data_IF_905555619674
#
_entry.id   IF_905555619674
#
_cell.length_a   1.000
_cell.length_b   1.000
_cell.length_c   1.000
_cell.angle_alpha   90.00
_cell.angle_beta   90.00
_cell.angle_gamma   90.00
#
_symmetry.space_group_name_H-M   'P 1'
#
loop_
_entity.id
_entity.type
_entity.pdbx_description
1 polymer ?
#
# COMPACT_ATOMS: atom_id res chain seq x y z
N UNK A 1 -7.58 -1.41 17.18
CA UNK A 1 -8.00 0.19 17.21
C UNK A 1 -9.53 -0.48 17.50
N UNK A 2 -10.75 0.12 17.87
CA UNK A 2 -12.56 -0.31 17.92
C UNK A 2 -12.70 1.10 17.24
N UNK A 3 -13.51 0.00 16.57
CA UNK A 3 -14.12 1.45 15.39
C UNK A 3 -16.24 1.04 15.64
N UNK A 4 -17.15 2.21 15.73
CA UNK A 4 -18.03 2.02 16.33
C UNK A 4 -19.16 1.60 15.28
N UNK A 5 -18.45 1.85 13.50
CA UNK A 5 -19.60 1.43 12.40
C UNK A 5 -18.66 0.72 11.47
N UNK A 6 -19.21 0.17 10.52
CA UNK A 6 -18.40 0.08 9.14
C UNK A 6 -18.21 1.31 8.81
N UNK A 7 -19.13 2.19 8.70
CA UNK A 7 -18.51 3.23 7.84
C UNK A 7 -17.62 4.22 8.56
N UNK A 8 -16.93 4.22 9.83
CA UNK A 8 -15.95 4.81 10.27
C UNK A 8 -14.64 3.95 10.27
N UNK A 9 -14.86 2.68 9.97
CA UNK A 9 -13.62 1.92 9.16
C UNK A 9 -13.68 2.48 7.96
N UNK A 10 -14.60 2.50 7.19
CA UNK A 10 -14.40 2.79 5.50
C UNK A 10 -14.22 4.31 5.69
N UNK A 11 -14.71 5.34 6.12
CA UNK A 11 -13.99 6.53 6.06
C UNK A 11 -12.31 6.61 6.86
N UNK A 12 -11.76 6.06 7.96
CA UNK A 12 -10.45 5.55 8.00
C UNK A 12 -9.58 5.24 6.98
N UNK A 13 -10.19 4.14 6.42
CA UNK A 13 -9.56 2.74 5.14
C UNK A 13 -9.03 4.63 4.53
N UNK A 14 -10.33 5.24 3.80
CA UNK A 14 -10.41 5.94 2.86
C UNK A 14 -9.50 6.91 2.84
N UNK A 15 -9.11 7.75 4.01
CA UNK A 15 -8.20 8.70 4.60
C UNK A 15 -6.77 8.08 4.46
N UNK A 16 -6.53 6.61 4.76
CA UNK A 16 -5.19 6.08 4.66
C UNK A 16 -4.94 5.60 3.32
N UNK A 17 -5.28 5.90 2.49
CA UNK A 17 -5.61 5.45 0.68
C UNK A 17 -4.76 7.06 0.32
N UNK A 18 -5.73 8.13 0.45
CA UNK A 18 -5.58 9.03 0.07
C UNK A 18 -4.55 9.68 0.56
N UNK A 19 -3.73 9.29 1.88
CA UNK A 19 -2.51 9.76 1.89
C UNK A 19 -1.45 8.57 1.52
N UNK A 20 -1.66 7.88 1.24
CA UNK A 20 -0.58 6.95 0.21
C UNK A 20 -0.46 7.81 -1.28
N UNK A 21 -1.56 8.09 -2.16
CA UNK A 21 -1.78 8.92 -3.02
C UNK A 21 -1.07 9.77 -3.48
N UNK A 22 -1.13 10.65 -1.74
CA UNK A 22 -0.43 12.27 -1.53
C UNK A 22 1.13 11.40 -1.78
N UNK A 23 1.76 10.76 -0.73
CA UNK A 23 2.97 10.02 -0.32
C UNK A 23 3.51 9.90 -1.94
N UNK A 24 3.26 8.68 -2.76
CA UNK A 24 3.50 8.27 -4.15
C UNK A 24 3.84 9.19 -4.97
N UNK A 25 2.50 10.66 -4.92
CA UNK A 25 2.68 11.89 -5.85
C UNK A 25 4.06 12.35 -5.56
N UNK A 26 4.46 12.54 -4.49
CA UNK A 26 5.65 13.24 -3.97
C UNK A 26 6.52 13.04 -4.19
N UNK A 27 6.61 11.06 -3.95
CA UNK A 27 8.61 10.61 -4.66
C UNK A 27 7.95 10.79 -5.70
N UNK A 28 7.41 10.50 -6.93
CA UNK A 28 7.48 10.62 -7.80
C UNK A 28 8.01 12.22 -8.30
N UNK A 29 7.61 13.25 -8.51
CA UNK A 29 8.12 14.58 -8.01
C UNK A 29 9.94 14.87 -8.27
N UNK A 30 10.11 13.86 -6.35
CA UNK A 30 11.61 14.18 -6.75
C UNK A 30 12.51 13.06 -6.96
N UNK A 31 12.21 11.96 -7.29
CA UNK A 31 12.53 10.94 -8.34
C UNK A 31 13.26 11.33 -8.96
N UNK A 32 14.31 10.93 -9.14
CA UNK A 32 15.44 11.97 -10.34
C UNK A 32 15.82 10.67 -11.46
N UNK A 33 15.54 9.03 -10.54
CA UNK A 33 15.15 8.29 -11.95
C UNK A 33 14.14 7.70 -12.67
N UNK A 34 13.97 7.59 -13.99
CA UNK A 34 12.55 7.51 -14.39
C UNK A 34 11.74 6.49 -14.47
N UNK A 35 12.78 5.32 -13.74
CA UNK A 35 12.09 4.11 -13.43
C UNK A 35 11.35 4.31 -12.58
N UNK A 36 12.22 4.48 -11.37
CA UNK A 36 11.37 5.50 -9.70
C UNK A 36 10.33 6.28 -9.94
N UNK A 37 10.32 7.00 -10.61
CA UNK A 37 9.17 7.72 -11.34
C UNK A 37 8.21 7.14 -11.89
N UNK A 38 8.36 6.13 -12.83
CA UNK A 38 6.99 5.20 -12.98
C UNK A 38 6.72 4.41 -11.98
N UNK A 39 7.87 3.71 -11.55
CA UNK A 39 6.54 3.09 -10.56
C UNK A 39 5.55 3.89 -8.99
N UNK A 40 6.18 5.08 -9.06
CA UNK A 40 5.50 5.77 -8.04
C UNK A 40 4.28 6.49 -8.29
N UNK A 41 4.14 6.97 -10.05
CA UNK A 41 2.90 7.21 -10.51
C UNK A 41 1.98 6.17 -10.86
N UNK A 42 2.74 4.99 -10.76
CA UNK A 42 1.56 3.70 -10.79
C UNK A 42 0.96 3.68 -9.39
N UNK A 43 2.07 3.50 -7.94
CA UNK A 43 1.27 3.45 -7.23
C UNK A 43 0.24 4.42 -6.67
N UNK A 44 0.84 5.70 -7.09
CA UNK A 44 -0.40 6.87 -6.58
C UNK A 44 -1.26 6.55 -7.28
N UNK A 45 -1.79 5.86 -8.63
CA UNK A 45 -2.72 5.80 -9.24
C UNK A 45 -3.65 4.68 -9.18
N UNK A 46 -2.82 3.57 -8.33
CA UNK A 46 -3.71 2.36 -7.77
C UNK A 46 -3.97 2.85 -6.70
N UNK A 47 -3.49 3.47 -5.67
CA UNK A 47 -3.97 3.83 -4.53
C UNK A 47 -5.68 4.72 -4.71
N UNK A 48 -5.37 5.87 -5.80
CA UNK A 48 -6.46 6.27 -6.13
C UNK A 48 -7.86 5.25 -6.60
N UNK A 49 -7.58 4.13 -7.19
CA UNK A 49 -8.37 3.45 -6.89
C UNK A 49 -8.78 2.41 -5.73
N UNK A 50 -8.00 2.32 -4.84
CA UNK A 50 -8.31 1.63 -3.62
C UNK A 50 -9.42 2.76 -2.72
N UNK A 51 -9.19 3.86 -3.01
CA UNK A 51 -9.94 5.39 -2.67
C UNK A 51 -11.09 5.18 -3.33
N UNK A 52 -11.01 4.66 -4.84
CA UNK A 52 -12.25 4.31 -5.24
C UNK A 52 -13.33 2.73 -4.99
N UNK A 53 -12.30 1.80 -4.61
CA UNK A 53 -13.27 0.52 -4.41
C UNK A 53 -13.69 1.11 -3.13
N UNK A 54 -13.31 1.45 -1.80
CA UNK A 54 -13.47 1.30 -0.47
C UNK A 54 -14.91 2.76 -0.50
N UNK A 55 -14.82 3.24 -1.45
CA UNK A 55 -15.57 4.75 -1.33
C UNK A 55 -16.95 4.40 -1.95
N UNK A 56 -17.13 3.08 -2.67
CA UNK A 56 -18.85 2.60 -3.64
C UNK A 56 -18.31 1.69 -3.71
N UNK A 57 -18.60 0.57 -2.31
CA UNK A 57 -18.24 -1.28 -2.29
C UNK A 57 -19.54 -1.20 -3.53
N UNK A 58 -20.69 -0.93 -3.02
CA UNK A 58 -21.71 -0.97 -3.88
C UNK A 58 -21.88 -1.35 -5.59
N UNK A 59 -21.29 0.40 -6.21
CA UNK A 59 -21.24 -0.15 -7.42
C UNK A 59 -20.25 -0.72 -8.15
N UNK A 60 -19.37 -1.04 -7.29
CA UNK A 60 -17.61 -1.33 -7.53
C UNK A 60 -17.95 -3.36 -7.33
N UNK A 61 -19.92 -4.07 -7.12
CA UNK A 61 -19.53 -5.03 -6.68
C UNK A 61 -18.57 -6.03 -7.65
N UNK A 62 -18.95 -5.47 -8.89
CA UNK A 62 -18.52 -6.95 -10.00
C UNK A 62 -17.63 -6.78 -9.94
N UNK A 63 -16.49 -5.70 -10.12
CA UNK A 63 -15.10 -5.74 -9.80
C UNK A 63 -14.62 -6.82 -8.49
N UNK A 64 -15.33 -6.59 -7.28
CA UNK A 64 -15.23 -7.06 -6.44
C UNK A 64 -15.10 -8.37 -6.24
N UNK A 65 -16.21 -8.81 -7.30
CA UNK A 65 -16.65 -10.02 -7.58
C UNK A 65 -15.43 -11.07 -8.35
N UNK A 66 -15.15 -10.27 -9.18
CA UNK A 66 -14.19 -11.02 -10.39
C UNK A 66 -13.17 -10.81 -10.05
N UNK A 67 -12.65 -10.45 -8.93
CA UNK A 67 -11.12 -10.09 -8.24
C UNK A 67 -10.33 -11.59 -8.25
N UNK A 68 -9.11 -11.71 -8.83
CA UNK A 68 -8.36 -12.90 -8.77
C UNK A 68 -7.65 -12.67 -7.97
N UNK A 69 -7.52 -13.41 -7.04
CA UNK A 69 -6.19 -13.34 -5.85
C UNK A 69 -5.33 -14.65 -6.40
N UNK A 70 -4.17 -13.94 -6.18
CA UNK A 70 -2.72 -14.85 -6.68
C UNK A 70 -1.50 -14.62 -5.15
N UNK A 71 -0.82 -15.64 -5.29
CA UNK A 71 0.25 -15.63 -4.56
C UNK A 71 1.10 -14.42 -4.88
N UNK A 72 1.69 -13.71 -3.48
CA UNK A 72 2.69 -12.85 -3.54
C UNK A 72 3.82 -13.33 -2.89
N UNK A 73 4.93 -13.33 -3.33
CA UNK A 73 6.32 -13.38 -2.43
C UNK A 73 6.14 -12.54 -1.17
N UNK A 74 6.25 -12.67 -0.25
CA UNK A 74 6.54 -12.13 0.97
C UNK A 74 8.17 -11.93 1.24
N UNK A 75 8.69 -11.23 1.25
CA UNK A 75 10.36 -11.11 1.33
C UNK A 75 10.39 -10.61 2.58
N UNK A 76 9.98 -10.55 3.37
CA UNK A 76 9.72 -9.52 4.99
C UNK A 76 11.03 -8.43 5.29
N UNK A 77 11.61 -8.20 4.28
CA UNK A 77 12.70 -7.10 4.55
C UNK A 77 12.09 -5.87 5.70
N UNK A 78 10.83 -5.19 5.09
CA UNK A 78 10.28 -4.13 6.25
C UNK A 78 10.04 -5.00 7.39
N UNK A 79 10.11 -5.99 7.80
CA UNK A 79 9.48 -6.43 9.34
C UNK A 79 11.31 -6.29 10.02
N UNK A 80 12.13 -6.03 9.79
CA UNK A 80 13.55 -5.75 10.53
C UNK A 80 13.46 -4.55 10.47
N UNK A 81 12.81 -3.23 9.47
CA UNK A 81 12.82 -1.90 9.72
C UNK A 81 12.16 -1.21 10.46
N UNK A 82 12.99 -0.03 11.06
CA UNK A 82 12.41 1.00 12.40
C UNK A 82 11.97 2.11 11.41
N UNK A 83 10.17 2.13 12.15
CA UNK A 83 9.41 3.33 11.42
C UNK A 83 10.11 4.57 11.68
N UNK A 84 10.26 4.99 10.37
CA UNK A 84 10.92 6.88 10.23
C UNK A 84 9.86 7.47 9.64
N UNK A 85 10.27 9.01 9.35
CA UNK A 85 8.77 9.55 9.48
C UNK A 85 9.82 10.71 7.78
N UNK A 86 9.12 10.95 6.80
CA UNK A 86 9.79 11.40 5.63
C UNK A 86 10.41 12.30 6.23
N UNK A 87 11.49 12.89 5.56
CA UNK A 87 12.41 14.29 5.29
C UNK A 87 12.56 14.80 4.01
N UNK A 88 12.29 15.71 3.55
CA UNK A 88 12.59 16.26 2.46
C UNK A 88 14.62 16.12 2.29
N UNK A 89 14.51 15.65 1.12
CA UNK A 89 16.01 15.20 0.70
C UNK A 89 16.72 13.95 1.39
N UNK A 90 15.76 13.31 1.89
CA UNK A 90 16.02 11.67 2.42
C UNK A 90 16.86 11.24 1.27
N UNK A 91 17.99 10.46 1.11
CA UNK A 91 18.41 9.36 -0.03
C UNK A 91 17.11 8.18 0.17
N UNK A 92 17.37 7.89 -1.45
CA UNK A 92 16.26 7.16 -2.05
C UNK A 92 16.22 5.76 -1.26
N UNK A 93 17.35 5.02 -0.51
CA UNK A 93 17.33 3.97 -0.03
C UNK A 93 16.36 4.24 1.30
N UNK A 94 16.80 5.07 1.93
CA UNK A 94 15.84 5.59 3.30
C UNK A 94 14.22 5.86 2.61
N UNK A 95 14.26 6.25 1.92
CA UNK A 95 12.69 6.55 1.28
C UNK A 95 11.91 5.41 0.69
N UNK A 96 12.80 4.49 0.36
CA UNK A 96 12.52 2.93 0.09
C UNK A 96 11.91 2.50 1.11
N UNK A 97 12.66 2.57 2.57
CA UNK A 97 12.81 1.82 3.57
C UNK A 97 11.09 2.34 4.83
N UNK A 98 11.00 3.82 4.25
CA UNK A 98 9.76 4.28 4.56
C UNK A 98 8.48 4.09 3.97
N UNK A 99 8.84 3.68 2.82
CA UNK A 99 7.50 3.21 1.85
C UNK A 99 7.28 2.12 2.10
N UNK A 100 8.49 0.98 2.49
CA UNK A 100 7.83 -0.29 2.15
C UNK A 100 7.30 -0.91 3.64
N UNK A 101 7.63 0.67 4.75
CA UNK A 101 6.62 0.33 6.40
C UNK A 101 5.61 0.81 6.24
N UNK A 102 5.55 1.34 5.19
CA UNK A 102 3.83 2.04 5.60
C UNK A 102 2.96 0.92 4.03
N UNK A 103 3.49 0.26 3.47
CA UNK A 103 2.98 -0.84 3.13
C UNK A 103 2.96 -2.22 3.95
N UNK A 104 3.82 -2.44 4.29
CA UNK A 104 3.43 -3.23 5.96
C UNK A 104 2.53 -3.05 6.85
N UNK A 105 2.55 -1.94 6.99
CA UNK A 105 1.22 -1.17 7.92
C UNK A 105 -0.23 -1.53 7.02
N UNK A 106 -0.33 -1.10 6.32
CA UNK A 106 -1.34 -1.11 5.48
C UNK A 106 -1.57 -2.29 5.45
N UNK A 107 -1.38 -3.44 4.84
CA UNK A 107 -1.22 -4.82 4.88
C UNK A 107 -2.14 -5.86 6.64
N UNK A 108 -1.50 -5.05 7.28
CA UNK A 108 -1.53 -5.28 8.80
C UNK A 108 -2.66 -4.71 8.92
N UNK A 109 -3.14 -3.48 8.50
CA UNK A 109 -4.40 -2.87 8.82
C UNK A 109 -5.61 -3.57 8.08
N UNK A 110 -5.17 -3.91 7.05
CA UNK A 110 -6.41 -4.38 5.97
C UNK A 110 -6.81 -5.92 6.86
N UNK A 111 -5.92 -6.13 6.96
CA UNK A 111 -5.91 -7.96 7.63
C UNK A 111 -6.42 -7.86 9.10
N UNK A 112 -6.12 -7.12 9.86
CA UNK A 112 -6.86 -6.69 10.99
C UNK A 112 -8.31 -6.32 10.52
N UNK A 113 -8.94 -5.54 9.66
CA UNK A 113 -10.29 -4.99 9.09
C UNK A 113 -10.92 -6.03 9.05
N UNK A 114 -10.58 -7.26 8.15
CA UNK A 114 -11.32 -7.62 7.54
C UNK A 114 -11.44 -8.92 8.52
N UNK A 115 -10.69 -9.42 9.70
CA UNK A 115 -10.86 -9.95 10.72
C UNK A 115 -12.24 -9.75 11.48
N UNK A 116 -12.27 -8.57 11.58
CA UNK A 116 -13.13 -7.64 12.55
C UNK A 116 -14.57 -6.77 12.01
N UNK A 117 -14.22 -7.33 10.74
CA UNK A 117 -15.89 -7.35 9.98
C UNK A 117 -16.70 -8.08 10.26
N UNK A 118 -17.78 -7.81 10.07
CA UNK A 118 -19.29 -9.07 9.67
C UNK A 118 -19.60 -8.60 8.79
N UNK A 119 -19.63 -7.73 7.57
CA UNK A 119 -19.98 -7.33 6.11
C UNK A 119 -19.28 -8.42 5.39
N UNK A 120 -19.50 -9.28 4.40
CA UNK A 120 -18.76 -9.83 3.71
C UNK A 120 -18.26 -9.36 2.70
N UNK A 121 -19.26 -8.25 1.77
CA UNK A 121 -18.60 -7.11 0.89
C UNK A 121 -17.38 -6.73 1.33
N UNK A 122 -17.19 -5.57 2.64
CA UNK A 122 -16.06 -4.87 3.48
C UNK A 122 -15.03 -6.07 3.65
N UNK A 123 -15.63 -7.44 4.22
CA UNK A 123 -14.14 -8.31 4.20
C UNK A 123 -13.59 -8.56 3.01
N UNK A 124 -14.06 -8.48 1.92
CA UNK A 124 -13.61 -8.80 0.11
C UNK A 124 -12.65 -7.83 -0.08
N UNK A 125 -13.28 -6.47 0.10
CA UNK A 125 -12.52 -5.64 -0.28
C UNK A 125 -11.00 -5.16 0.23
N UNK A 126 -11.55 -5.54 1.66
CA UNK A 126 -10.44 -5.85 3.15
C UNK A 126 -8.95 -6.61 2.40
N UNK A 127 -9.45 -8.24 1.78
CA UNK A 127 -8.72 -8.99 1.45
C UNK A 127 -8.33 -8.18 -0.02
N UNK A 128 -8.63 -7.67 -1.24
CA UNK A 128 -8.40 -7.33 -2.32
C UNK A 128 -6.79 -6.10 -1.53
N UNK A 129 -7.35 -5.19 -0.76
CA UNK A 129 -6.18 -4.23 -0.19
C UNK A 129 -4.93 -4.67 0.24
N UNK A 130 -5.48 -6.46 0.94
CA UNK A 130 -3.85 -6.74 1.52
C UNK A 130 -3.39 -7.32 0.77
N UNK A 131 -3.53 -8.14 -0.48
CA UNK A 131 -3.33 -8.53 -1.70
C UNK A 131 -2.50 -7.40 -2.29
N UNK A 132 -3.09 -6.19 -3.09
CA UNK A 132 -2.76 -5.44 -3.43
C UNK A 132 -1.47 -4.19 -2.84
N UNK A 133 -1.56 -4.07 -1.58
CA UNK A 133 -0.40 -3.75 -0.87
C UNK A 133 0.59 -4.65 -0.52
N UNK A 134 0.17 -5.90 -0.31
CA UNK A 134 1.13 -7.07 -0.37
C UNK A 134 2.20 -6.72 -1.65
N UNK A 135 2.20 -6.41 -2.98
CA UNK A 135 2.36 -6.64 -4.05
C UNK A 135 3.06 -5.09 -4.68
N UNK A 136 2.88 -3.84 -3.15
CA UNK A 136 3.33 -2.91 -3.36
C UNK A 136 4.54 -2.92 -2.69
N UNK A 137 4.32 -3.54 -1.71
CA UNK A 137 5.97 -4.22 -0.57
C UNK A 137 6.31 -4.89 -0.95
N UNK A 138 6.04 -5.76 -2.29
CA UNK A 138 7.06 -6.95 -2.41
C UNK A 138 8.14 -5.68 -4.08
N UNK A 139 7.31 -5.09 -4.83
CA UNK A 139 8.07 -4.52 -5.47
C UNK A 139 9.40 -3.42 -4.72
N UNK A 140 8.34 -3.08 -3.56
CA UNK A 140 9.84 -1.65 -3.07
C UNK A 140 10.87 -2.69 -2.67
N UNK A 141 10.59 -4.25 -1.77
CA UNK A 141 11.64 -4.51 -1.22
C UNK A 141 12.35 -5.44 -2.47
N UNK A 142 11.99 -5.77 -3.43
CA UNK A 142 12.61 -5.57 -4.77
C UNK A 142 13.79 -4.89 -5.30
N UNK A 143 13.13 -3.63 -5.17
CA UNK A 143 14.06 -2.46 -5.47
C UNK A 143 15.26 -1.97 -4.73
N UNK A 144 15.06 -1.98 -3.40
CA UNK A 144 15.79 -2.10 -2.29
C UNK A 144 16.85 -3.23 -2.40
N UNK A 145 16.73 -4.28 -2.68
CA UNK A 145 17.36 -5.45 -2.71
C UNK A 145 18.31 -5.30 -3.53
N UNK A 146 17.30 -5.11 -4.97
CA UNK A 146 18.52 -4.06 -6.43
C UNK A 146 19.41 -3.43 -6.45
N UNK A 147 18.87 -2.20 -5.18
CA UNK A 147 20.26 -1.59 -4.72
C UNK A 147 21.14 -1.67 -4.00
N UNK A 148 20.98 -2.35 -2.89
CA UNK A 148 22.14 -3.01 -2.10
C UNK A 148 23.00 -3.52 -2.78
N UNK A 149 22.57 -5.23 -3.74
CA UNK A 149 23.39 -5.70 -4.69
C UNK A 149 23.81 -4.92 -5.63
N UNK A 150 23.68 -4.07 -6.03
CA UNK A 150 24.29 -2.73 -7.34
C UNK A 150 25.38 -2.06 -6.34
N UNK A 151 25.66 -1.60 -4.99
CA UNK A 151 26.52 -1.43 -4.11
C UNK A 151 27.82 -1.70 -4.02
N UNK A 152 27.11 -3.26 -3.98
CA UNK A 152 27.98 -4.48 -3.34
C UNK A 152 28.75 -4.32 -4.35
N UNK A 153 29.03 -4.36 -5.72
CA UNK A 153 29.93 -4.28 -6.81
C UNK A 153 30.98 -3.39 -6.73
#
# INVERSE_FOLDING_TARGET
MKFGSVDEVLSFAIDREKEAVEFYASLAKEATRTSLKETFVKFSKEEEKHVALLSDISGNKEKIDSYEFKEITDLKISDYMVKKDYEEGMPMPEILKIAMKKEEIAVKLYTDLGGQSDNADAKKVFNILVQEEGKHKFVLESMYDDYLADQDN
#
